data_IF_262480765559
#
_entry.id   IF_262480765559
#
_cell.length_a   1.000
_cell.length_b   1.000
_cell.length_c   1.000
_cell.angle_alpha   90.00
_cell.angle_beta   90.00
_cell.angle_gamma   90.00
#
_symmetry.space_group_name_H-M   'P 1'
#
loop_
_entity.id
_entity.type
_entity.pdbx_description
1 polymer ?
#
# COMPACT_ATOMS: atom_id res chain seq x y z
N UNK A 1 -2.19 11.42 -9.46
CA UNK A 1 -1.57 11.60 -8.20
C UNK A 1 -2.59 11.27 -7.03
N UNK A 2 -2.51 10.51 -6.62
CA UNK A 2 -3.32 9.70 -5.24
C UNK A 2 -2.77 10.41 -4.12
N UNK A 3 -2.45 11.58 -3.84
CA UNK A 3 -2.05 12.38 -2.60
C UNK A 3 -3.24 13.00 -1.71
N UNK A 4 -4.32 12.36 -1.79
CA UNK A 4 -5.17 13.16 -1.29
C UNK A 4 -5.63 12.46 0.78
N UNK A 5 -4.99 13.06 1.52
CA UNK A 5 -5.21 13.42 2.83
C UNK A 5 -5.22 12.59 3.75
N UNK A 6 -3.97 12.14 4.14
CA UNK A 6 -3.92 11.06 5.35
C UNK A 6 -3.69 11.59 6.62
N UNK A 7 -4.68 11.79 7.75
CA UNK A 7 -3.97 12.62 9.17
C UNK A 7 -3.23 11.46 9.72
N UNK A 8 -2.07 11.21 10.12
CA UNK A 8 -1.34 10.18 10.43
C UNK A 8 -1.70 9.83 11.76
N UNK A 9 -2.56 8.97 11.84
CA UNK A 9 -2.85 8.20 13.31
C UNK A 9 -2.49 6.74 13.40
N UNK A 10 -1.62 6.76 14.34
CA UNK A 10 -1.36 5.03 14.97
C UNK A 10 -0.44 4.18 13.86
N UNK A 11 0.59 4.03 14.21
CA UNK A 11 1.76 3.08 13.85
C UNK A 11 1.42 1.84 13.21
N UNK A 12 0.82 0.76 13.35
CA UNK A 12 -0.02 -0.31 12.83
C UNK A 12 -0.75 -0.15 11.40
N UNK A 13 -1.98 1.25 11.65
CA UNK A 13 -2.64 1.50 10.42
C UNK A 13 -1.36 2.06 9.25
N UNK A 14 -0.42 2.62 9.43
CA UNK A 14 0.26 2.76 8.20
C UNK A 14 0.95 1.51 7.53
N UNK A 15 1.63 0.44 8.47
CA UNK A 15 2.00 -0.63 7.71
C UNK A 15 1.02 -1.67 6.91
N UNK A 16 -0.26 -1.40 7.77
CA UNK A 16 -1.81 -2.23 6.98
C UNK A 16 -2.02 -1.57 5.50
N UNK A 17 -1.81 -0.30 5.69
CA UNK A 17 -2.03 0.35 4.50
C UNK A 17 -1.09 0.20 3.50
N UNK A 18 0.04 0.29 3.86
CA UNK A 18 1.10 -0.33 2.76
C UNK A 18 1.15 -2.01 1.94
N UNK A 19 0.36 -3.18 3.18
CA UNK A 19 0.17 -3.90 2.67
C UNK A 19 -0.98 -3.82 1.61
N UNK A 20 -1.94 -3.39 1.58
CA UNK A 20 -3.43 -2.97 0.69
C UNK A 20 -2.45 -2.45 -0.61
N UNK A 21 -1.59 -1.62 -0.65
CA UNK A 21 -1.04 -0.62 -1.28
C UNK A 21 -0.37 -1.34 -2.29
N UNK A 22 0.45 -2.38 -1.81
CA UNK A 22 1.20 -3.42 -2.64
C UNK A 22 0.26 -4.72 -3.38
N UNK A 23 -0.79 -4.99 -2.56
CA UNK A 23 -1.86 -5.89 -2.76
C UNK A 23 -2.45 -5.19 -4.26
N UNK A 24 -2.79 -4.01 -4.30
CA UNK A 24 -3.36 -3.22 -5.29
C UNK A 24 -2.70 -3.33 -6.38
N UNK A 25 -1.74 -2.39 -5.98
CA UNK A 25 -1.07 -1.57 -7.33
C UNK A 25 0.27 -3.06 -7.93
N UNK A 26 0.78 -4.13 -7.19
CA UNK A 26 1.35 -5.18 -7.63
C UNK A 26 0.09 -6.05 -8.02
N UNK A 27 -0.02 -6.73 -7.19
CA UNK A 27 -0.86 -7.69 -7.27
C UNK A 27 -2.16 -8.23 -8.41
N UNK A 28 -3.04 -6.83 -7.88
CA UNK A 28 -4.18 -6.74 -8.39
C UNK A 28 -3.26 -5.87 -10.08
N UNK A 29 -3.29 -5.25 -10.04
CA UNK A 29 -2.75 -3.89 -11.37
C UNK A 29 -1.82 -4.70 -12.30
N UNK A 30 -0.70 -5.30 -11.83
CA UNK A 30 0.64 -5.25 -12.55
C UNK A 30 0.47 -6.99 -12.84
N UNK A 31 0.11 -7.85 -11.58
CA UNK A 31 0.51 -9.38 -11.73
C UNK A 31 -1.21 -9.68 -11.99
N UNK A 32 -2.43 -9.24 -12.20
CA UNK A 32 -3.72 -9.25 -12.72
C UNK A 32 -4.13 -10.63 -11.50
N UNK A 33 -3.35 -10.92 -10.23
CA UNK A 33 -4.16 -11.76 -9.27
C UNK A 33 -5.98 -11.46 -9.01
N UNK A 34 -6.43 -12.36 -9.19
CA UNK A 34 -7.65 -11.72 -8.61
C UNK A 34 -7.96 -12.13 -7.23
N UNK A 35 -8.80 -11.28 -6.72
CA UNK A 35 -8.97 -11.11 -5.18
C UNK A 35 -7.68 -10.83 -4.21
N UNK A 36 -6.86 -9.98 -4.40
CA UNK A 36 -5.30 -10.40 -4.01
C UNK A 36 -5.32 -9.76 -2.39
N UNK A 37 -6.32 -9.04 -2.19
CA UNK A 37 -6.34 -8.42 -0.75
C UNK A 37 -5.90 -9.34 0.40
N UNK A 38 -5.13 -9.13 1.82
CA UNK A 38 -4.80 -10.02 2.38
C UNK A 38 -5.54 -9.63 3.76
N UNK A 39 -6.32 -9.87 4.40
CA UNK A 39 -7.04 -9.73 5.50
C UNK A 39 -6.57 -8.21 6.25
N UNK A 40 -5.32 -8.80 6.42
CA UNK A 40 -4.63 -7.57 7.98
C UNK A 40 -4.57 -6.00 6.89
N UNK A 41 -5.09 -6.14 5.41
CA UNK A 41 -4.75 -4.77 4.62
C UNK A 41 -6.03 -3.52 5.38
N UNK A 42 -5.42 -2.40 5.48
CA UNK A 42 -6.46 -1.29 5.70
C UNK A 42 -6.93 -0.17 4.47
N UNK A 43 -8.15 -0.44 4.25
CA UNK A 43 -8.77 0.68 3.16
C UNK A 43 -8.46 2.22 3.39
N UNK A 44 -8.43 2.67 2.41
CA UNK A 44 -8.64 4.25 2.98
C UNK A 44 -10.30 4.53 3.31
N UNK A 45 -10.63 5.92 3.65
CA UNK A 45 -12.11 6.21 4.26
C UNK A 45 -12.95 5.69 3.38
N UNK A 46 -12.52 6.43 2.11
CA UNK A 46 -13.82 6.33 0.85
C UNK A 46 -13.63 4.93 0.58
N UNK A 47 -12.73 3.91 1.07
CA UNK A 47 -13.40 2.55 -0.01
C UNK A 47 -14.48 1.91 -0.35
N UNK A 48 -14.96 2.02 0.43
CA UNK A 48 -16.54 1.35 0.98
C UNK A 48 -17.50 2.76 0.40
N UNK A 49 -17.40 3.53 0.53
CA UNK A 49 -18.08 4.65 -0.04
C UNK A 49 -17.77 5.14 -1.81
N UNK A 50 -16.96 4.38 -2.26
CA UNK A 50 -16.61 4.10 -3.62
C UNK A 50 -16.90 2.45 -3.91
N UNK A 51 -17.80 2.15 -3.31
CA UNK A 51 -18.12 0.61 -3.97
C UNK A 51 -17.87 -0.30 -3.83
N UNK A 52 -16.36 -0.61 -2.86
CA UNK A 52 -15.61 -1.92 -2.81
C UNK A 52 -16.04 -2.17 -1.61
N UNK A 53 -16.05 -3.54 -1.66
CA UNK A 53 -16.72 -4.25 -0.59
C UNK A 53 -15.36 -4.72 0.44
N UNK A 54 -15.68 -3.77 2.10
CA UNK A 54 -14.77 -3.74 2.86
C UNK A 54 -14.74 -5.12 3.96
N UNK A 55 -15.65 -5.78 3.76
CA UNK A 55 -15.70 -7.24 4.48
C UNK A 55 -14.77 -8.21 3.91
N UNK A 56 -13.50 -7.85 2.85
CA UNK A 56 -12.51 -8.59 2.45
C UNK A 56 -11.62 -7.84 3.60
N UNK A 57 -11.61 -7.03 4.41
CA UNK A 57 -10.41 -6.47 5.36
C UNK A 57 -10.67 -6.79 7.16
N UNK A 58 -10.08 -7.30 7.56
CA UNK A 58 -10.54 -8.13 9.41
C UNK A 58 -10.77 -6.01 9.88
N UNK A 59 -11.98 -6.23 10.61
CA UNK A 59 -11.93 -4.82 10.97
C UNK A 59 -11.11 -4.69 12.97
N UNK A 60 -10.53 -6.21 12.93
CA UNK A 60 -10.33 -6.18 14.18
C UNK A 60 -8.98 -4.91 14.11
N UNK A 61 -7.84 -5.50 15.69
CA UNK A 61 -7.02 -4.98 15.50
C UNK A 61 -6.25 -5.99 15.65
N UNK A 62 -5.29 -6.62 14.48
CA UNK A 62 -4.44 -7.71 13.98
C UNK A 62 -3.39 -7.61 15.19
N UNK A 63 -2.76 -8.57 15.56
CA UNK A 63 -1.41 -8.59 16.42
C UNK A 63 0.03 -8.32 15.50
N UNK A 64 0.61 -7.41 16.21
CA UNK A 64 1.86 -6.73 15.59
C UNK A 64 2.73 -7.27 14.67
N UNK A 65 2.79 -8.97 15.21
CA UNK A 65 3.84 -9.65 14.40
C UNK A 65 2.96 -9.90 13.19
N UNK A 66 1.55 -10.23 12.99
CA UNK A 66 1.36 -10.69 11.72
C UNK A 66 1.18 -9.47 11.04
N UNK A 67 1.24 -7.87 11.07
CA UNK A 67 1.11 -6.73 10.67
C UNK A 67 2.65 -6.79 9.99
N UNK A 68 3.89 -7.26 10.62
CA UNK A 68 5.10 -7.47 10.02
C UNK A 68 5.51 -8.31 9.11
N UNK A 69 4.65 -9.67 9.51
CA UNK A 69 5.05 -10.34 8.52
C UNK A 69 4.02 -10.02 7.21
N UNK A 70 3.07 -9.89 6.93
CA UNK A 70 2.66 -9.55 6.11
C UNK A 70 2.70 -8.30 5.28
N UNK A 71 3.48 -7.42 5.90
CA UNK A 71 4.44 -6.25 5.26
C UNK A 71 6.19 -7.46 4.50
N UNK A 72 6.46 -7.62 5.37
CA UNK A 72 8.08 -8.26 5.36
C UNK A 72 8.00 -8.99 3.16
N UNK A 73 6.37 -9.74 3.71
CA UNK A 73 6.36 -10.83 2.79
C UNK A 73 5.99 -9.41 1.27
N UNK A 74 5.28 -8.46 1.54
CA UNK A 74 4.51 -7.73 -0.10
C UNK A 74 6.62 -6.86 -0.62
N UNK A 75 7.04 -6.79 0.98
CA UNK A 75 7.81 -5.85 0.07
C UNK A 75 8.88 -7.09 -0.72
N UNK A 76 9.25 -8.34 -0.47
CA UNK A 76 9.66 -9.97 -1.16
C UNK A 76 9.29 -9.48 -2.36
N UNK A 77 7.81 -9.73 -2.58
CA UNK A 77 7.05 -9.84 -3.50
C UNK A 77 7.48 -8.56 -4.67
N UNK A 78 7.65 -7.26 -3.97
CA UNK A 78 8.50 -5.92 -4.42
C UNK A 78 9.68 -6.54 -4.79
N UNK A 79 10.51 -6.96 -4.68
CA UNK A 79 11.90 -6.97 -4.39
C UNK A 79 11.81 -8.11 -5.80
N UNK A 80 11.17 -9.24 -5.91
CA UNK A 80 11.27 -10.33 -6.65
C UNK A 80 10.57 -9.65 -8.16
N UNK A 81 10.05 -9.12 -8.14
CA UNK A 81 9.71 -8.33 -9.47
C UNK A 81 10.00 -7.19 -9.90
N UNK A 82 11.05 -6.50 -9.30
CA UNK A 82 12.02 -5.68 -9.51
C UNK A 82 13.28 -6.83 -9.97
N UNK A 83 13.83 -7.77 -9.69
CA UNK A 83 14.41 -8.33 -9.87
C UNK A 83 14.56 -8.97 -11.96
N UNK A 84 13.21 -8.74 -12.29
CA UNK A 84 12.72 -9.89 -13.01
C UNK A 84 12.34 -8.76 -14.41
N UNK A 85 11.76 -7.73 -13.94
CA UNK A 85 11.31 -6.68 -14.74
C UNK A 85 12.20 -5.82 -15.96
N UNK A 86 11.42 -6.29 -17.24
CA UNK A 86 12.08 -5.76 -18.09
C UNK A 86 11.61 -4.26 -19.06
N UNK A 87 12.60 -3.48 -19.46
CA UNK A 87 12.45 -1.73 -19.95
C UNK A 87 10.51 -2.42 -20.84
N UNK A 88 10.83 -3.66 -21.21
CA UNK A 88 9.43 -3.84 -22.00
C UNK A 88 7.92 -3.56 -21.11
N UNK A 89 8.21 -4.77 -20.45
CA UNK A 89 7.47 -4.55 -19.26
C UNK A 89 6.60 -3.57 -18.45
N UNK A 90 7.79 -2.90 -17.88
CA UNK A 90 7.38 -1.15 -17.51
C UNK A 90 6.41 -0.09 -18.38
N UNK A 91 6.92 -0.30 -19.81
CA UNK A 91 5.89 0.14 -20.62
C UNK A 91 4.47 0.18 -20.55
N UNK A 92 4.12 -1.63 -20.59
CA UNK A 92 3.25 -2.22 -20.71
C UNK A 92 1.69 -1.74 -19.75
N UNK A 93 0.69 -1.23 -20.51
CA UNK A 93 -0.46 -0.89 -20.40
C UNK A 93 -1.35 -1.72 -18.96
N UNK A 94 -1.43 -1.22 -17.75
CA UNK A 94 -2.46 -1.91 -16.74
C UNK A 94 -4.00 -1.23 -16.51
N UNK A 95 -4.71 -1.61 -16.34
CA UNK A 95 -6.01 -1.55 -15.53
C UNK A 95 -6.24 -0.62 -14.68
N UNK A 96 -6.18 0.59 -14.33
CA UNK A 96 -6.11 1.45 -13.11
C UNK A 96 -6.87 0.76 -11.68
N UNK A 97 -6.41 0.23 -10.99
CA UNK A 97 -7.51 -0.29 -10.07
C UNK A 97 -8.64 0.24 -9.34
N UNK A 98 -8.50 2.01 -9.12
CA UNK A 98 -9.53 2.65 -9.07
C UNK A 98 -10.05 3.20 -9.95
N UNK A 99 -9.83 3.67 -11.17
CA UNK A 99 -10.45 4.07 -12.22
C UNK A 99 -10.10 3.51 -13.85
N UNK A 100 -10.68 2.77 -13.70
CA UNK A 100 -10.63 1.28 -15.27
C UNK A 100 -10.48 2.28 -16.20
N UNK A 101 -11.19 3.07 -16.70
CA UNK A 101 -11.15 3.96 -17.45
C UNK A 101 -9.87 4.71 -17.75
N UNK A 102 -8.91 4.98 -17.18
CA UNK A 102 -7.21 5.51 -17.20
C UNK A 102 -6.66 4.74 -16.90
N UNK A 103 -5.88 4.08 -17.81
CA UNK A 103 -5.22 2.99 -18.12
C UNK A 103 -3.79 3.96 -17.08
N UNK A 104 -3.09 2.61 -16.35
CA UNK A 104 -1.22 3.12 -16.08
C UNK A 104 -0.69 2.08 -17.08
N UNK A 105 0.66 2.56 -16.77
CA UNK A 105 1.57 1.84 -17.05
C UNK A 105 2.70 0.71 -15.83
N UNK A 106 2.57 -0.33 -16.26
CA UNK A 106 3.50 -0.94 -14.84
C UNK A 106 4.86 -0.17 -14.35
N UNK A 107 5.22 0.31 -14.75
CA UNK A 107 6.41 1.47 -14.52
C UNK A 107 5.07 2.80 -13.07
N UNK A 108 4.34 3.37 -13.64
CA UNK A 108 3.08 4.06 -13.15
C UNK A 108 3.13 3.42 -11.92
N UNK A 109 2.38 2.15 -11.83
CA UNK A 109 2.03 1.36 -10.21
C UNK A 109 3.01 0.95 -9.52
N UNK A 110 4.65 0.38 -10.16
CA UNK A 110 5.51 0.70 -9.16
C UNK A 110 5.97 2.20 -8.61
N UNK A 111 6.00 3.11 -9.10
CA UNK A 111 5.83 4.34 -8.89
C UNK A 111 5.41 4.67 -7.75
N UNK A 112 4.25 4.67 -8.05
CA UNK A 112 3.14 4.64 -6.42
C UNK A 112 3.33 3.60 -5.61
N UNK A 113 3.52 2.71 -5.73
CA UNK A 113 3.78 1.68 -4.67
C UNK A 113 5.33 2.57 -3.88
N UNK A 114 6.62 3.36 -4.48
CA UNK A 114 7.54 3.54 -4.03
C UNK A 114 7.03 4.88 -3.54
N UNK A 115 6.52 5.81 -3.82
CA UNK A 115 6.20 7.09 -3.33
C UNK A 115 5.12 7.01 -2.18
N UNK A 116 4.37 5.70 -1.90
CA UNK A 116 3.33 5.43 -0.61
C UNK A 116 4.20 5.25 0.04
N UNK A 117 5.37 4.23 0.06
CA UNK A 117 6.50 3.96 1.05
C UNK A 117 7.25 4.87 1.69
N UNK A 118 7.42 6.12 0.50
CA UNK A 118 8.44 6.90 1.11
C UNK A 118 7.73 8.19 2.09
N UNK A 119 6.18 8.31 1.50
CA UNK A 119 5.33 9.32 2.43
C UNK A 119 4.90 8.82 3.90
N UNK A 120 5.15 7.36 3.53
CA UNK A 120 5.03 6.34 4.87
C UNK A 120 5.78 6.91 5.79
N UNK A 121 6.95 6.70 5.40
CA UNK A 121 8.44 6.51 6.11
C UNK A 121 8.42 8.23 6.94
N UNK A 122 8.33 9.09 6.23
CA UNK A 122 8.61 10.57 6.46
C UNK A 122 7.47 11.02 7.62
N UNK A 123 6.21 10.47 7.23
CA UNK A 123 5.01 10.22 8.56
C UNK A 123 5.71 9.37 9.63
N UNK A 124 6.25 8.57 9.67
CA UNK A 124 6.71 7.79 10.89
C UNK A 124 7.73 8.61 11.46
N UNK A 125 8.71 8.76 10.72
CA UNK A 125 10.02 9.49 11.08
C UNK A 125 9.81 11.12 12.01
N UNK A 126 8.66 11.82 11.35
CA UNK A 126 7.84 12.64 11.95
C UNK A 126 7.05 12.60 13.11
N UNK A 127 6.27 11.62 13.38
CA UNK A 127 5.68 11.46 14.38
C UNK A 127 6.90 10.99 15.65
N UNK A 128 7.84 9.85 15.00
CA UNK A 128 8.88 9.82 16.10
C UNK A 128 9.42 10.93 16.60
N UNK A 129 9.62 11.70 16.23
CA UNK A 129 10.53 13.08 16.11
C UNK A 129 9.98 13.41 17.52
N UNK A 130 8.65 13.49 17.20
CA UNK A 130 7.48 14.17 18.16
C UNK A 130 7.22 13.59 19.93
N UNK A 131 7.66 12.41 19.91
CA UNK A 131 7.29 11.46 20.75
C UNK A 131 8.99 11.57 21.46
N UNK A 132 10.16 11.54 21.30
CA UNK A 132 11.38 11.79 21.48
C UNK A 132 11.15 13.07 22.15
N UNK A 133 10.77 14.30 21.52
CA UNK A 133 11.02 15.62 21.90
C UNK A 133 9.90 15.43 23.08
N UNK A 134 8.63 14.60 23.29
CA UNK A 134 7.65 14.63 24.42
C UNK A 134 8.57 14.02 25.27
N UNK A 135 9.30 13.31 25.18
CA UNK A 135 10.16 12.27 26.77
C UNK A 135 11.33 13.09 27.03
N UNK A 136 11.96 13.84 26.74
CA UNK A 136 12.94 14.85 27.14
C UNK A 136 12.40 15.91 27.70
N UNK A 137 11.02 16.67 27.66
CA UNK A 137 10.85 17.60 28.10
C UNK A 137 9.94 17.04 29.98
#
# INVERSE_FOLDING_TARGET
RWSGRYRAGFRPKALRRLVMATDTWLRRAVLEVDDPYHPIGQPNVEYAADGHDPTVFDPGTPAYAGVLAARADRQRLVREHLVTVTAADLTSARRNPWAPEHPETVLSCLHTILEEEWEHLRYALRDLHVLESRTTT
#
